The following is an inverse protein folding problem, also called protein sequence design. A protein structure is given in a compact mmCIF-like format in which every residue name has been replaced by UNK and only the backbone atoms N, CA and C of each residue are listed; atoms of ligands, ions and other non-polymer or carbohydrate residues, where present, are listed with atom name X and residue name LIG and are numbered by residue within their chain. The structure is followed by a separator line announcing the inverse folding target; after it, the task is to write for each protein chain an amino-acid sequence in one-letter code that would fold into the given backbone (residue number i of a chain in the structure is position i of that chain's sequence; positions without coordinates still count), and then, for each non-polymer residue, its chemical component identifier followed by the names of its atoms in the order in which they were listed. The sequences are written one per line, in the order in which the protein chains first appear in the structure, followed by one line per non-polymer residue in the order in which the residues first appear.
data_IF_067487723190
#
_entry.id   IF_067487723190
#
_cell.length_a   1.000
_cell.length_b   1.000
_cell.length_c   1.000
_cell.angle_alpha   90.00
_cell.angle_beta   90.00
_cell.angle_gamma   90.00
#
_symmetry.space_group_name_H-M   'P 1'
#
loop_
_entity.id
_entity.type
_entity.pdbx_description
1 polymer ?
#
# COMPACT_ATOMS: atom_id res chain seq x y z
N UNK A 1 -8.62 12.72 -20.93
CA UNK A 1 -7.77 12.41 -19.89
C UNK A 1 -8.08 11.26 -19.25
N UNK A 2 -6.52 10.84 -18.68
CA UNK A 2 -6.64 9.30 -18.19
C UNK A 2 -6.81 9.16 -16.57
N UNK A 3 -7.62 8.53 -15.95
CA UNK A 3 -7.47 8.27 -14.53
C UNK A 3 -6.55 7.80 -14.21
N UNK A 4 -5.45 7.71 -13.31
CA UNK A 4 -3.98 7.12 -13.17
C UNK A 4 -4.67 6.05 -11.61
N UNK A 5 -4.29 4.72 -11.84
CA UNK A 5 -4.60 4.14 -10.36
C UNK A 5 -2.70 3.18 -10.13
N UNK A 6 -2.61 4.04 -8.68
CA UNK A 6 -1.17 3.33 -8.59
C UNK A 6 -0.96 2.33 -7.52
N UNK A 7 -0.33 1.30 -7.79
CA UNK A 7 -0.23 0.15 -7.10
C UNK A 7 1.07 -0.59 -6.57
N UNK A 8 1.65 -0.80 -5.63
CA UNK A 8 3.44 -1.50 -5.53
C UNK A 8 2.65 -3.04 -6.07
N UNK A 9 3.72 -3.11 -6.95
CA UNK A 9 3.66 -4.46 -7.74
C UNK A 9 4.43 -5.72 -6.68
N UNK A 10 5.23 -5.03 -5.79
CA UNK A 10 5.79 -6.64 -4.86
C UNK A 10 5.36 -6.63 -3.43
N UNK A 11 6.08 -6.09 -2.12
CA UNK A 11 5.15 -6.22 -0.87
C UNK A 11 5.55 -5.51 -0.18
N UNK A 12 4.96 -4.33 -0.79
CA UNK A 12 5.41 -3.09 -0.41
C UNK A 12 6.25 -2.13 -0.43
N UNK A 13 6.67 -1.02 0.59
CA UNK A 13 7.71 -0.10 0.27
C UNK A 13 8.79 -0.14 -0.57
N UNK A 14 8.00 -0.13 -1.92
CA UNK A 14 8.59 0.06 -3.39
C UNK A 14 9.37 1.36 -3.47
N UNK A 15 9.13 2.47 -2.95
CA UNK A 15 9.02 4.12 -3.08
C UNK A 15 8.11 4.57 -3.47
N UNK A 16 7.16 4.16 -3.01
CA UNK A 16 5.71 4.92 -3.66
C UNK A 16 5.22 6.03 -3.70
N UNK A 17 5.77 6.50 -2.25
CA UNK A 17 5.75 8.19 -1.72
C UNK A 17 6.05 8.89 -3.11
N UNK A 18 7.53 8.82 -3.33
CA UNK A 18 8.56 9.73 -4.73
C UNK A 18 7.26 10.17 -5.89
N UNK A 19 6.57 8.36 -6.67
CA UNK A 19 5.93 9.09 -7.43
C UNK A 19 4.85 9.24 -7.50
N UNK A 20 4.28 8.96 -6.23
CA UNK A 20 2.59 9.34 -5.58
C UNK A 20 2.74 10.87 -5.88
N UNK A 21 3.59 11.51 -4.86
CA UNK A 21 3.82 12.73 -4.82
C UNK A 21 4.31 13.70 -6.00
N UNK A 22 4.59 13.15 -6.86
CA UNK A 22 4.96 13.64 -8.43
C UNK A 22 3.88 13.47 -9.07
N UNK A 23 2.61 12.29 -8.94
CA UNK A 23 1.19 12.01 -9.58
C UNK A 23 0.46 13.50 -9.36
N UNK A 24 0.54 13.20 -8.01
CA UNK A 24 -0.66 14.19 -6.86
C UNK A 24 -0.23 15.85 -7.33
N UNK A 25 0.76 16.08 -8.06
CA UNK A 25 0.68 17.53 -8.37
C UNK A 25 0.05 17.31 -9.50
N UNK A 26 0.07 16.82 -10.55
CA UNK A 26 -0.45 16.95 -12.09
C UNK A 26 -2.14 16.26 -11.89
N UNK A 27 -2.92 15.55 -10.52
CA UNK A 27 -4.00 15.56 -10.20
C UNK A 27 -4.58 16.37 -9.92
N UNK A 28 -6.20 16.47 -9.86
CA UNK A 28 -6.90 17.56 -9.42
C UNK A 28 -7.74 16.96 -8.15
N UNK A 29 -8.07 15.34 -7.87
CA UNK A 29 -8.09 14.54 -6.99
C UNK A 29 -7.35 13.20 -7.25
N UNK A 30 -7.16 13.21 -5.40
CA UNK A 30 -6.39 12.60 -5.20
C UNK A 30 -6.95 11.01 -4.33
N UNK A 31 -7.29 9.98 -4.57
CA UNK A 31 -8.38 8.98 -3.71
C UNK A 31 -7.74 8.19 -3.17
N UNK A 32 -7.88 7.90 -1.95
CA UNK A 32 -7.09 6.36 -1.20
C UNK A 32 -8.66 5.50 -1.22
N UNK A 33 -8.35 4.11 -1.53
CA UNK A 33 -9.67 3.28 -1.92
C UNK A 33 -9.41 1.85 -1.15
N UNK A 34 -7.90 1.73 -0.42
CA UNK A 34 -8.03 0.62 0.31
C UNK A 34 -6.84 0.42 1.83
N UNK A 35 -7.28 -0.28 2.29
CA UNK A 35 -6.63 -0.36 3.68
C UNK A 35 -6.92 0.55 4.84
N UNK A 36 -5.76 0.68 5.90
CA UNK A 36 -6.42 2.25 6.64
C UNK A 36 -4.88 2.73 6.80
N UNK A 37 -4.87 3.06 8.32
CA UNK A 37 -3.65 4.15 8.88
C UNK A 37 -2.76 3.32 9.19
N UNK A 38 -2.58 1.60 8.88
CA UNK A 38 -1.54 1.15 8.70
C UNK A 38 -0.13 1.60 7.52
N UNK A 39 -0.53 1.87 6.66
CA UNK A 39 0.55 2.41 5.67
C UNK A 39 0.81 3.76 5.68
N UNK A 40 1.81 3.77 5.58
CA UNK A 40 3.07 4.81 6.14
C UNK A 40 3.70 5.33 4.71
N UNK A 41 3.53 6.52 4.50
CA UNK A 41 4.10 7.52 3.61
C UNK A 41 4.76 8.47 3.82
N UNK A 42 6.34 9.17 3.42
CA UNK A 42 6.70 9.93 3.60
C UNK A 42 6.75 11.08 2.57
N UNK A 43 6.37 11.94 2.68
CA UNK A 43 6.77 13.16 1.55
C UNK A 43 7.77 14.41 1.81
N UNK A 44 8.39 14.75 0.71
CA UNK A 44 9.27 15.97 1.10
C UNK A 44 9.17 17.02 -0.13
N UNK A 45 8.32 18.28 0.72
CA UNK A 45 8.06 19.06 -0.17
C UNK A 45 8.68 20.21 0.16
N UNK A 46 9.18 20.81 -0.51
CA UNK A 46 10.20 22.50 0.09
C UNK A 46 10.67 22.40 1.09
N UNK A 47 11.45 20.87 0.92
CA UNK A 47 11.93 20.52 2.63
C UNK A 47 11.82 20.23 3.86
N UNK A 48 10.45 20.40 3.84
CA UNK A 48 8.98 19.90 4.71
C UNK A 48 9.36 18.58 4.58
N UNK A 49 9.04 17.89 5.84
CA UNK A 49 8.80 16.59 5.96
C UNK A 49 7.42 15.64 6.23
N UNK A 50 6.60 15.37 5.64
CA UNK A 50 5.10 15.29 6.27
C UNK A 50 5.17 13.71 6.10
N UNK A 51 4.70 13.14 7.04
CA UNK A 51 4.55 11.58 7.19
C UNK A 51 2.68 11.46 7.37
N UNK A 52 2.20 10.67 6.07
CA UNK A 52 0.96 10.05 6.10
C UNK A 52 0.68 9.33 6.17
N UNK A 53 -0.13 9.15 6.96
CA UNK A 53 -0.39 7.20 7.26
C UNK A 53 -2.22 6.89 6.87
N UNK A 54 -3.59 7.75 7.11
CA UNK A 54 -4.57 7.82 6.34
C UNK A 54 -4.55 8.74 5.19
N UNK A 55 -4.52 9.91 5.61
CA UNK A 55 -4.54 11.29 4.50
C UNK A 55 -4.19 10.20 3.11
N UNK A 56 -4.80 10.77 2.03
CA UNK A 56 -4.32 10.61 0.61
C UNK A 56 -2.84 11.99 0.54
N UNK A 57 -2.15 11.22 -0.38
CA UNK A 57 -0.51 12.47 -0.17
C UNK A 57 -1.62 13.74 -1.29
N UNK A 58 -2.12 13.76 -2.04
CA UNK A 58 -2.81 15.40 -2.43
C UNK A 58 -3.51 16.38 -1.22
N UNK A 59 -3.42 15.52 -0.10
CA UNK A 59 -4.00 16.95 0.95
C UNK A 59 -2.56 17.61 1.61
N UNK A 60 -1.80 18.20 1.61
CA UNK A 60 -0.31 18.28 1.56
C UNK A 60 -0.32 19.59 0.72
N UNK A 61 -0.94 19.33 -0.65
CA UNK A 61 -0.88 20.27 -1.75
C UNK A 61 -2.22 21.20 -1.85
N UNK A 62 -2.25 22.54 -1.71
CA UNK A 62 -3.69 23.09 -1.49
C UNK A 62 -4.05 23.22 -3.44
N UNK A 63 -5.31 23.31 -3.09
CA UNK A 63 -6.12 23.89 -4.53
C UNK A 63 -6.55 21.87 -5.02
N UNK A 64 -6.41 20.82 -4.37
CA UNK A 64 -6.80 19.46 -4.69
C UNK A 64 -7.83 19.05 -3.45
N UNK A 65 -8.66 18.22 -3.95
CA UNK A 65 -9.56 17.24 -3.27
C UNK A 65 -8.66 16.38 -2.84
N UNK A 66 -9.08 15.58 -1.50
CA UNK A 66 -8.51 14.54 -1.48
C UNK A 66 -9.76 13.81 -0.60
N UNK A 67 -9.67 12.18 -1.07
CA UNK A 67 -10.78 11.69 -0.98
C UNK A 67 -9.74 10.14 -0.18
N UNK A 68 -10.98 10.17 1.00
CA UNK A 68 -10.90 8.30 1.61
C UNK A 68 -12.21 8.04 1.27
N UNK A 69 -11.66 6.99 0.62
CA UNK A 69 -12.78 6.36 -0.52
C UNK A 69 -13.74 4.99 0.69
N UNK A 70 -14.33 4.49 0.07
CA UNK A 70 -15.12 3.40 1.23
C UNK A 70 -14.83 2.14 1.31
N UNK A 71 -13.40 1.86 0.68
CA UNK A 71 -12.68 0.55 0.65
C UNK A 71 -11.80 0.64 1.90
N UNK A 72 -11.61 1.94 2.43
CA UNK A 72 -10.62 2.21 3.11
C UNK A 72 -11.14 1.50 5.06
N UNK A 73 -10.97 1.31 5.84
CA UNK A 73 -11.22 1.02 7.47
C UNK A 73 -10.66 2.47 7.86
N UNK A 74 -11.20 3.42 8.48
CA UNK A 74 -11.12 4.21 9.25
C UNK A 74 -10.86 4.43 10.67
N UNK A 75 -10.19 4.59 11.16
CA UNK A 75 -9.51 5.13 12.41
C UNK A 75 -10.02 6.45 12.82
N UNK A 76 -11.37 7.05 13.45
CA UNK A 76 -11.59 8.08 13.02
C UNK A 76 -10.30 9.21 14.28
N UNK A 77 -9.85 8.74 15.04
CA UNK A 77 -9.04 9.33 16.24
C UNK A 77 -7.59 9.19 15.55
N UNK A 78 -7.20 8.27 14.99
CA UNK A 78 -6.38 8.12 14.25
C UNK A 78 -6.01 9.52 13.34
N UNK A 79 -7.37 9.50 12.23
CA UNK A 79 -7.25 10.51 11.09
C UNK A 79 -7.24 12.13 12.07
N UNK A 80 -7.78 12.17 13.07
CA UNK A 80 -8.33 13.49 13.74
C UNK A 80 -6.54 14.05 14.49
N UNK A 81 -6.15 12.85 14.71
CA UNK A 81 -4.29 13.05 15.16
C UNK A 81 -3.80 13.70 14.25
N UNK A 82 -3.73 13.18 12.93
CA UNK A 82 -2.77 12.79 11.80
C UNK A 82 -3.25 14.83 11.15
N UNK A 83 -4.38 14.98 11.36
CA UNK A 83 -5.01 16.25 10.91
C UNK A 83 -4.64 17.25 11.48
N UNK A 84 -4.58 17.29 13.08
CA UNK A 84 -4.11 18.39 13.54
C UNK A 84 -2.40 18.25 13.62
N UNK A 85 -1.68 17.22 13.29
CA UNK A 85 -0.23 17.70 13.14
C UNK A 85 0.20 17.80 11.82
N UNK A 86 -1.06 17.63 10.75
CA UNK A 86 -0.60 18.57 9.61
C UNK A 86 -1.32 20.05 9.86
N UNK A 87 -2.00 20.26 10.89
CA UNK A 87 -2.96 22.01 11.07
C UNK A 87 -1.42 22.29 11.87
N UNK A 88 -0.54 21.95 12.37
CA UNK A 88 1.02 22.14 13.05
C UNK A 88 1.86 22.58 12.36
N UNK A 89 1.53 22.03 11.08
CA UNK A 89 2.37 22.16 10.17
C UNK A 89 2.26 23.27 8.64
N UNK A 90 1.58 23.90 9.09
CA UNK A 90 0.82 24.84 8.17
C UNK A 90 -0.30 24.48 7.28
N UNK A 91 -0.52 23.04 7.59
CA UNK A 91 -1.94 22.40 6.02
C UNK A 91 -2.59 22.96 6.87
N UNK A 92 -3.79 23.82 5.53
CA UNK A 92 -5.16 23.95 6.44
C UNK A 92 -6.16 22.34 5.84
N UNK A 93 -7.03 21.62 6.14
CA UNK A 93 -7.59 20.72 5.97
C UNK A 93 -9.23 21.28 6.55
N UNK A 94 -10.14 20.82 5.77
CA UNK A 94 -11.31 21.40 5.66
C UNK A 94 -12.34 20.40 4.59
N UNK A 95 -13.54 20.48 4.59
CA UNK A 95 -15.02 20.19 3.81
C UNK A 95 -14.27 20.37 2.31
N UNK A 96 -13.60 21.33 2.01
CA UNK A 96 -13.43 21.84 0.65
C UNK A 96 -11.88 20.58 -0.23
N UNK A 97 -11.33 19.66 0.72
CA UNK A 97 -10.25 19.50 0.39
C UNK A 97 -9.74 18.54 0.92
N UNK A 98 -10.47 18.06 1.50
CA UNK A 98 -10.28 16.54 2.15
C UNK A 98 -12.63 16.12 2.36
N UNK A 99 -12.46 15.05 2.06
CA UNK A 99 -14.04 14.32 1.98
C UNK A 99 -13.84 12.42 2.19
N UNK A 100 -14.60 11.99 2.96
CA UNK A 100 -14.21 10.69 4.08
C UNK A 100 -15.72 10.12 3.82
N UNK A 101 -15.60 9.09 2.57
CA UNK A 101 -16.84 9.10 1.90
C UNK A 101 -17.63 7.84 3.22
N UNK A 102 -18.99 8.42 3.26
CA UNK A 102 -19.90 7.70 4.39
C UNK A 102 -19.90 6.26 4.68
N UNK A 103 -19.43 5.49 3.56
CA UNK A 103 -19.71 4.33 3.73
C UNK A 103 -18.60 3.55 3.79
N UNK A 104 -17.22 4.30 4.62
CA UNK A 104 -16.24 3.52 5.34
C UNK A 104 -16.70 3.08 6.86
N UNK A 105 -16.07 1.75 6.92
CA UNK A 105 -16.03 1.11 8.22
C UNK A 105 -14.96 1.64 8.84
N UNK A 106 -15.48 1.13 10.65
CA UNK A 106 -14.97 2.26 11.57
C UNK A 106 -14.02 1.43 12.06
N UNK A 107 -12.58 1.47 12.35
CA UNK A 107 -11.89 0.79 13.38
C UNK A 107 -12.46 1.32 14.55
N UNK A 108 -12.27 0.97 16.32
CA UNK A 108 -12.86 1.33 16.98
C UNK A 108 -11.49 0.69 18.02
N UNK A 109 -11.31 1.48 19.32
CA UNK A 109 -10.34 0.81 20.13
C UNK A 109 -10.30 -0.77 20.34
N UNK A 110 -11.33 -1.65 20.61
CA UNK A 110 -11.93 -3.07 20.72
C UNK A 110 -10.95 -3.86 19.51
N UNK A 111 -10.93 -3.35 18.20
CA UNK A 111 -10.24 -3.61 17.13
C UNK A 111 -8.52 -3.91 17.19
N UNK A 112 -8.25 -2.78 17.82
CA UNK A 112 -6.83 -2.80 18.30
C UNK A 112 -6.30 -4.07 19.12
N UNK A 113 -7.19 -4.03 20.24
CA UNK A 113 -6.72 -4.45 21.21
C UNK A 113 -7.27 -6.05 20.70
N UNK A 114 -8.14 -6.45 19.87
CA UNK A 114 -8.34 -7.50 19.65
C UNK A 114 -7.22 -8.32 18.28
N UNK A 115 -6.68 -7.19 17.91
CA UNK A 115 -5.15 -7.37 16.99
C UNK A 115 -4.16 -8.04 17.97
N UNK A 116 -4.18 -6.85 18.88
CA UNK A 116 -2.80 -7.55 19.64
C UNK A 116 -3.00 -8.84 20.14
N UNK A 117 -4.18 -8.82 21.10
CA UNK A 117 -4.32 -10.17 21.36
C UNK A 117 -4.09 -11.59 20.64
N UNK A 118 -4.83 -11.07 19.56
CA UNK A 118 -4.53 -12.32 18.05
C UNK A 118 -3.05 -12.52 17.99
N UNK A 119 -1.91 -11.79 17.31
CA UNK A 119 -0.68 -11.49 17.58
C UNK A 119 -0.12 -12.13 18.74
N UNK A 120 -0.24 -11.71 19.79
CA UNK A 120 0.09 -12.03 21.32
C UNK A 120 0.25 -13.69 21.14
N UNK A 121 -1.15 -14.12 21.01
CA UNK A 121 -1.47 -15.75 21.09
C UNK A 121 -0.71 -16.17 19.93
N UNK A 122 -0.55 -16.00 18.53
CA UNK A 122 0.27 -16.75 17.56
C UNK A 122 1.42 -16.21 17.87
N UNK A 123 2.26 -15.67 18.61
CA UNK A 123 3.88 -15.27 19.36
C UNK A 123 4.01 -16.41 20.21
N UNK A 124 2.92 -17.00 21.03
CA UNK A 124 2.82 -17.84 22.01
C UNK A 124 2.68 -19.07 21.40
N UNK A 125 2.18 -19.72 20.27
CA UNK A 125 2.19 -20.49 19.52
C UNK A 125 3.30 -20.62 18.86
N UNK A 126 4.10 -20.08 18.32
CA UNK A 126 5.04 -20.23 17.67
C UNK A 126 5.79 -21.33 17.07
N UNK A 127 5.72 -22.71 17.60
CA UNK A 127 6.27 -23.69 17.30
C UNK A 127 5.34 -24.59 16.31
N UNK A 128 3.69 -23.61 16.16
CA UNK A 128 2.75 -24.35 15.75
C UNK A 128 2.31 -23.35 14.30
N UNK A 129 2.82 -22.08 14.40
CA UNK A 129 1.35 -21.41 13.37
C UNK A 129 2.70 -20.25 13.07
N UNK A 130 1.90 -19.43 12.27
CA UNK A 130 2.96 -18.39 11.41
C UNK A 130 2.22 -17.37 12.10
N UNK A 131 3.44 -16.47 12.57
CA UNK A 131 3.31 -15.19 13.31
C UNK A 131 3.11 -13.97 12.02
N UNK A 132 2.18 -13.46 11.81
CA UNK A 132 1.78 -12.58 10.52
C UNK A 132 2.85 -11.20 11.02
N UNK A 133 2.82 -10.61 11.97
CA UNK A 133 3.62 -9.66 12.16
C UNK A 133 2.91 -8.36 12.17
N UNK A 134 1.54 -7.97 12.54
CA UNK A 134 0.59 -6.69 12.51
C UNK A 134 1.30 -6.17 12.56
N UNK A 135 0.53 -4.65 12.72
CA UNK A 135 0.49 -3.76 12.70
C UNK A 135 -0.03 -3.44 14.34
N UNK A 136 -0.74 -4.38 14.99
CA UNK A 136 -1.41 -4.11 15.81
C UNK A 136 -2.87 -2.69 15.82
N UNK A 137 -2.83 -2.32 14.75
CA UNK A 137 -3.91 -0.78 14.44
C UNK A 137 -5.41 -1.67 14.38
N UNK A 138 -5.69 -2.64 13.89
CA UNK A 138 -6.87 -2.84 14.21
C UNK A 138 -7.45 -3.07 12.84
N UNK A 139 -6.41 -3.14 11.63
CA UNK A 139 -7.16 -3.18 10.47
C UNK A 139 -7.84 -4.97 9.89
N UNK A 140 -7.10 -5.40 10.66
CA UNK A 140 -7.65 -7.08 9.84
C UNK A 140 -9.29 -7.65 11.00
N UNK A 141 -9.19 -6.50 12.09
CA UNK A 141 -10.49 -7.37 12.96
C UNK A 141 -11.79 -5.81 12.27
N UNK A 142 -11.26 -5.00 11.58
CA UNK A 142 -12.38 -3.89 11.67
C UNK A 142 -12.92 -4.59 10.01
N UNK A 143 -11.75 -4.77 8.43
CA UNK A 143 -12.53 -5.87 7.85
C UNK A 143 -12.75 -6.97 7.97
N UNK A 144 -12.98 -7.65 9.15
CA UNK A 144 -13.82 -8.86 9.49
C UNK A 144 -15.03 -8.44 10.12
N UNK A 145 -15.14 -7.71 10.38
CA UNK A 145 -16.14 -7.04 10.82
C UNK A 145 -17.14 -6.19 9.61
N UNK A 146 -16.25 -5.60 8.71
CA UNK A 146 -16.90 -4.63 7.64
C UNK A 146 -17.86 -6.34 7.08
N UNK A 147 -16.74 -6.83 6.67
CA UNK A 147 -17.35 -8.55 5.43
C UNK A 147 -18.22 -9.18 6.53
N UNK A 148 -18.55 -9.39 7.65
CA UNK A 148 -19.39 -10.13 8.24
C UNK A 148 -20.81 -9.07 8.73
N UNK A 149 -20.92 -7.64 7.68
CA UNK A 149 -22.01 -6.86 8.09
C UNK A 149 -22.31 -5.82 9.61
N UNK A 150 -20.99 -5.69 10.45
CA UNK A 150 -21.45 -6.03 11.76
C UNK A 150 -20.75 -4.48 11.96
N UNK A 151 -19.73 -4.10 11.37
CA UNK A 151 -19.15 -2.82 11.08
C UNK A 151 -20.24 -1.56 11.41
N UNK A 152 -19.69 -0.74 12.28
CA UNK A 152 -20.01 0.83 12.58
C UNK A 152 -19.75 1.16 11.28
N UNK A 153 -20.54 2.15 10.05
CA UNK A 153 -20.15 3.31 9.06
C UNK A 153 -20.14 4.74 9.44
N UNK A 154 -19.27 4.98 8.79
CA UNK A 154 -19.01 6.55 8.92
C UNK A 154 -20.70 7.37 8.38
N UNK A 155 -21.37 7.19 8.33
CA UNK A 155 -22.91 7.52 7.84
C UNK A 155 -23.54 7.07 9.14
N UNK A 156 -23.35 6.03 9.74
CA UNK A 156 -23.65 6.11 11.18
C UNK A 156 -23.74 6.80 11.80
N UNK A 157 -22.88 7.48 11.98
CA UNK A 157 -22.46 8.56 13.43
C UNK A 157 -23.36 9.98 13.34
N UNK A 158 -24.30 9.85 12.03
CA UNK A 158 -25.36 11.06 12.25
C UNK A 158 -26.40 10.76 13.52
N UNK A 159 -26.76 9.71 14.37
CA UNK A 159 -27.38 9.17 15.11
C UNK A 159 -27.06 8.36 16.07
N UNK A 160 -27.07 8.81 17.64
CA UNK A 160 -26.46 8.10 18.58
C UNK A 160 -27.78 6.99 18.77
N UNK A 161 -28.64 6.82 18.11
CA UNK A 161 -29.53 5.89 18.60
C UNK A 161 -29.12 4.84 17.41
N UNK A 162 -28.67 5.23 16.02
CA UNK A 162 -28.20 4.74 15.16
C UNK A 162 -27.26 3.61 15.82
N UNK A 163 -26.25 4.57 16.11
CA UNK A 163 -24.39 4.28 16.50
C UNK A 163 -25.44 2.98 17.92
N UNK A 164 -26.12 3.79 18.91
CA UNK A 164 -26.57 2.45 19.90
C UNK A 164 -26.77 1.21 19.84
N UNK A 165 -27.64 1.27 18.50
CA UNK A 165 -27.92 -0.36 17.93
C UNK A 165 -26.72 -0.93 17.15
N UNK A 166 -26.13 -0.26 16.65
CA UNK A 166 -24.55 -0.92 15.74
C UNK A 166 -23.86 -0.96 16.83
N UNK A 167 -23.66 -0.53 17.82
CA UNK A 167 -22.87 -0.95 18.97
C UNK A 167 -23.27 -2.55 19.77
N UNK A 168 -24.91 -2.48 19.81
CA UNK A 168 -25.39 -3.56 20.52
C UNK A 168 -24.89 -4.59 19.07
N UNK A 169 -25.13 -4.96 18.38
CA UNK A 169 -24.52 -6.37 17.44
C UNK A 169 -23.37 -6.15 17.39
N UNK A 170 -22.56 -4.94 17.18
CA UNK A 170 -20.77 -5.02 17.40
C UNK A 170 -20.11 -6.04 18.79
N UNK A 171 -21.01 -5.57 19.61
CA UNK A 171 -20.66 -6.06 20.73
C UNK A 171 -21.08 -7.47 21.51
N UNK A 172 -22.62 -7.60 21.08
CA UNK A 172 -22.80 -9.12 21.21
C UNK A 172 -22.25 -10.36 20.71
N UNK A 173 -20.92 -10.02 19.38
CA UNK A 173 -19.80 -10.90 18.49
C UNK A 173 -18.84 -10.86 19.51
N UNK A 174 -18.14 -9.45 20.03
CA UNK A 174 -16.95 -9.48 20.78
C UNK A 174 -16.78 -9.55 22.17
N UNK A 175 -18.01 -9.61 22.76
CA UNK A 175 -17.91 -9.61 24.50
C UNK A 175 -17.70 -11.17 24.76
N UNK A 176 -18.88 -11.77 24.04
CA UNK A 176 -18.44 -13.04 24.00
C UNK A 176 -16.85 -14.10 23.57
N UNK A 177 -16.38 -13.61 22.50
CA UNK A 177 -14.92 -13.61 22.30
C UNK A 177 -14.08 -12.90 22.97
N UNK A 178 -13.98 -12.04 23.80
CA UNK A 178 -13.27 -11.37 24.53
C UNK A 178 -13.43 -11.89 26.07
N UNK A 179 -14.09 -12.74 26.87
CA UNK A 179 -14.78 -13.51 27.47
C UNK A 179 -14.01 -14.87 27.65
N UNK A 180 -14.19 -15.46 26.62
CA UNK A 180 -13.93 -16.98 25.89
C UNK A 180 -11.82 -16.42 25.79
N UNK A 181 -11.33 -15.26 25.79
CA UNK A 181 -9.73 -14.88 25.45
C UNK A 181 -9.63 -15.08 26.63
N UNK A 182 -10.58 -15.05 27.96
CA UNK A 182 -9.79 -13.94 29.39
C UNK A 182 -9.83 -12.79 29.04
N UNK A 183 -10.71 -12.05 28.98
CA UNK A 183 -10.19 -10.17 28.61
C UNK A 183 -11.46 -9.79 29.01
N UNK A 184 -11.61 -8.70 29.68
CA UNK A 184 -12.76 -8.01 30.29
C UNK A 184 -13.97 -7.31 29.16
N UNK A 185 -14.97 -7.57 29.14
CA UNK A 185 -16.28 -7.07 28.08
C UNK A 185 -16.14 -6.05 27.91
N UNK A 186 -16.25 -5.35 26.74
CA UNK A 186 -16.52 -3.83 26.53
C UNK A 186 -17.02 -3.04 26.77
N UNK A 187 -17.25 -2.09 27.65
CA UNK A 187 -18.56 -0.94 28.21
C UNK A 187 -18.90 -0.59 26.99
N UNK A 188 -20.14 -0.89 26.90
CA UNK A 188 -21.24 -0.37 26.20
C UNK A 188 -21.32 0.90 25.65
N UNK A 189 -21.36 2.03 27.63
CA UNK A 189 -22.02 2.79 27.13
C UNK A 189 -20.89 4.16 27.26
N UNK A 190 -19.43 3.47 27.60
CA UNK A 190 -18.27 4.25 27.38
C UNK A 190 -17.69 4.02 25.91
N UNK A 191 -17.89 3.01 25.11
CA UNK A 191 -17.60 2.75 23.72
C UNK A 191 -18.49 3.75 23.09
N UNK A 192 -20.10 4.25 23.08
CA UNK A 192 -21.25 4.85 22.27
C UNK A 192 -20.27 6.44 22.55
N UNK A 193 -20.35 6.65 24.17
CA UNK A 193 -19.68 7.91 24.45
C UNK A 193 -18.41 8.30 23.54
N UNK A 194 -17.38 7.68 23.68
CA UNK A 194 -16.51 8.13 22.80
C UNK A 194 -16.74 8.13 20.95
N UNK A 195 -17.38 7.27 20.61
CA UNK A 195 -17.92 7.24 19.15
C UNK A 195 -18.22 8.53 18.61
N UNK A 196 -19.47 9.33 19.67
CA UNK A 196 -20.20 10.17 19.40
C UNK A 196 -19.41 11.64 19.71
N UNK A 197 -18.73 11.48 20.73
CA UNK A 197 -17.52 12.40 21.02
C UNK A 197 -16.22 12.75 19.56
N UNK A 198 -16.20 11.76 19.38
CA UNK A 198 -15.40 11.69 17.85
C UNK A 198 -15.66 12.23 16.88
N UNK A 199 -17.42 11.68 16.54
CA UNK A 199 -18.13 11.90 15.64
C UNK A 199 -18.15 13.42 15.00
N UNK A 200 -18.04 14.35 16.02
CA UNK A 200 -18.31 16.00 15.54
C UNK A 200 -16.65 16.62 15.20
N UNK A 201 -15.95 15.56 14.82
CA UNK A 201 -14.80 16.32 14.24
C UNK A 201 -14.81 15.46 12.65
N UNK A 202 -15.72 14.17 12.84
CA UNK A 202 -15.73 13.66 11.06
C UNK A 202 -16.73 14.21 10.22
N UNK A 203 -17.72 14.37 11.39
CA UNK A 203 -19.15 14.30 10.52
C UNK A 203 -19.10 15.85 9.00
N UNK A 204 -18.15 16.87 9.59
CA UNK A 204 -18.33 17.91 8.57
C UNK A 204 -17.40 17.92 7.63
N UNK A 205 -16.71 16.77 7.65
CA UNK A 205 -15.81 15.85 6.06
C UNK A 205 -16.48 14.43 5.29
N UNK A 206 -17.88 14.81 5.69
CA UNK A 206 -18.57 13.27 4.80
C UNK A 206 -19.12 13.34 4.34
N UNK A 207 -18.99 13.01 3.04
CA UNK A 207 -19.88 13.08 1.87
C UNK A 207 -20.16 11.71 1.03
N UNK A 208 -21.07 11.49 -0.18
CA UNK A 208 -21.40 10.38 -1.00
C UNK A 208 -19.48 10.85 -2.13
N UNK A 209 -18.59 9.63 -2.03
CA UNK A 209 -17.64 9.49 -2.73
C UNK A 209 -17.96 9.44 -3.88
N UNK A 210 -18.49 8.30 -4.32
CA UNK A 210 -19.07 8.00 -5.64
C UNK A 210 -19.34 9.30 -6.37
N UNK A 211 -20.48 10.23 -5.97
CA UNK A 211 -21.14 11.24 -6.24
C UNK A 211 -20.14 12.42 -6.99
N UNK A 212 -19.54 12.83 -5.90
CA UNK A 212 -18.02 13.78 -6.31
C UNK A 212 -17.44 12.80 -7.25
N UNK A 213 -16.84 11.84 -7.60
CA UNK A 213 -15.61 11.47 -8.48
C UNK A 213 -16.57 11.69 -9.50
N UNK A 214 -17.85 11.01 -9.75
CA UNK A 214 -18.75 10.69 -10.69
C UNK A 214 -18.47 12.19 -11.62
N UNK A 215 -18.81 13.66 -10.83
CA UNK A 215 -19.03 14.79 -11.31
C UNK A 215 -17.64 14.98 -11.59
N UNK A 216 -16.35 14.94 -10.88
CA UNK A 216 -15.29 15.10 -11.19
C UNK A 216 -14.64 14.40 -12.45
N UNK A 217 -15.33 13.26 -12.75
CA UNK A 217 -15.04 12.92 -14.37
C UNK A 217 -15.50 13.43 -14.98
N UNK A 218 -17.34 14.19 -15.01
CA UNK A 218 -17.67 14.89 -16.20
C UNK A 218 -16.89 15.75 -16.88
N UNK A 219 -16.47 16.52 -15.29
CA UNK A 219 -15.74 17.64 -15.89
C UNK A 219 -14.16 17.74 -16.47
N UNK A 220 -14.34 16.23 -16.50
CA UNK A 220 -12.69 15.98 -17.29
C UNK A 220 -11.47 16.10 -16.62
N UNK A 221 -11.81 16.51 -14.89
CA UNK A 221 -10.84 16.15 -13.80
C UNK A 221 -9.93 15.07 -13.59
N UNK A 222 -8.49 15.22 -13.81
CA UNK A 222 -7.49 14.11 -13.56
C UNK A 222 -7.28 13.37 -11.78
N UNK A 223 -7.70 12.24 -12.18
CA UNK A 223 -8.05 11.35 -10.85
C UNK A 223 -6.92 10.86 -10.52
N UNK A 224 -6.79 10.43 -9.56
CA UNK A 224 -4.93 9.56 -9.09
C UNK A 224 -5.85 8.66 -7.74
N UNK A 225 -5.86 7.27 -8.35
CA UNK A 225 -6.13 6.62 -7.13
C UNK A 225 -4.74 6.08 -6.69
N UNK A 226 -4.65 5.99 -5.27
CA UNK A 226 -3.32 6.11 -4.45
C UNK A 226 -3.79 4.59 -3.94
N UNK A 227 -3.07 3.52 -4.31
CA UNK A 227 -3.24 2.09 -3.12
C UNK A 227 -1.95 2.59 -2.23
N UNK A 228 -2.10 1.26 -1.11
CA UNK A 228 -1.44 0.69 -0.14
C UNK A 228 -0.71 -0.31 0.07
N UNK A 229 0.34 -0.49 0.58
CA UNK A 229 1.21 -1.87 0.41
C UNK A 229 1.39 -2.07 -0.80
N UNK A 230 1.72 -3.50 -1.43
CA UNK A 230 2.10 -4.32 -2.49
C UNK A 230 0.98 -5.33 -2.79
N UNK A 231 0.90 -5.58 -4.38
CA UNK A 231 0.18 -6.57 -4.79
C UNK A 231 0.40 -7.91 -4.13
N UNK A 232 1.48 -8.43 -3.41
CA UNK A 232 2.07 -9.48 -3.00
C UNK A 232 1.57 -9.64 -1.63
N UNK A 233 1.07 -9.13 -0.71
CA UNK A 233 0.23 -8.54 -0.13
C UNK A 233 -1.26 -8.43 -0.27
N UNK A 234 -1.80 -8.43 -1.19
CA UNK A 234 -3.35 -8.93 -1.17
C UNK A 234 -4.05 -10.04 -0.62
N UNK A 235 -5.22 -9.49 0.33
CA UNK A 235 -5.71 -10.55 0.90
C UNK A 235 -6.13 -12.37 -0.07
N UNK A 236 -6.10 -12.25 -1.47
CA UNK A 236 -6.40 -13.00 -2.12
C UNK A 236 -5.65 -13.70 -3.82
N UNK A 237 -4.19 -12.69 -3.56
CA UNK A 237 -3.60 -12.88 -4.64
C UNK A 237 -2.13 -13.04 -3.95
N UNK A 238 -2.15 -12.27 -2.74
CA UNK A 238 -0.64 -12.29 -2.21
C UNK A 238 0.13 -13.67 -1.50
N UNK A 239 0.53 -13.60 -0.77
CA UNK A 239 1.56 -14.75 0.10
C UNK A 239 1.03 -14.77 1.29
N UNK A 240 -0.77 -15.67 1.07
CA UNK A 240 -1.48 -15.83 2.42
C UNK A 240 -0.79 -17.21 2.68
N UNK A 241 -0.66 -16.54 4.75
CA UNK A 241 -1.64 -15.60 5.24
C UNK A 241 -0.64 -14.62 5.35
N UNK A 242 0.45 -14.43 5.15
CA UNK A 242 1.52 -13.09 5.01
C UNK A 242 1.04 -11.91 4.51
N UNK A 243 -0.40 -11.81 4.42
CA UNK A 243 -0.45 -10.34 3.60
C UNK A 243 -1.52 -9.31 4.67
N UNK A 244 -1.59 -8.19 4.23
CA UNK A 244 -2.54 -7.23 4.80
C UNK A 244 -4.05 -8.06 4.44
N UNK A 245 -5.27 -7.43 5.33
CA UNK A 245 -6.55 -7.78 5.27
C UNK A 245 -7.82 -7.34 4.34
N UNK A 246 -7.25 -6.63 2.98
CA UNK A 246 -7.66 -5.97 1.96
C UNK A 246 -7.32 -6.36 0.63
N UNK A 247 -8.22 -6.18 -0.09
CA UNK A 247 -7.34 -6.37 -1.60
C UNK A 247 -6.42 -5.03 -2.02
N UNK A 248 -5.32 -5.10 -3.22
CA UNK A 248 -4.13 -4.23 -2.97
C UNK A 248 -4.54 -3.92 -4.56
N UNK A 249 -4.65 -5.20 -5.22
CA UNK A 249 -5.08 -4.92 -6.64
C UNK A 249 -5.78 -3.67 -7.19
N UNK A 250 -5.24 -3.59 -8.58
CA UNK A 250 -5.89 -2.04 -9.04
C UNK A 250 -7.27 -2.35 -9.27
N UNK A 251 -7.77 -3.25 -9.59
CA UNK A 251 -9.18 -3.23 -9.71
C UNK A 251 -10.03 -2.97 -8.37
N UNK A 252 -9.71 -3.04 -7.34
CA UNK A 252 -9.73 -2.44 -5.74
C UNK A 252 -10.25 -1.23 -6.00
N UNK A 253 -9.49 -0.37 -7.22
CA UNK A 253 -9.78 0.76 -6.92
C UNK A 253 -11.33 1.79 -7.53
N UNK A 254 -11.99 0.54 -8.12
CA UNK A 254 -13.19 1.01 -8.71
C UNK A 254 -14.20 0.71 -7.57
N UNK A 255 -14.21 -0.51 -6.79
CA UNK A 255 -15.23 -1.00 -5.58
C UNK A 255 -14.80 -0.14 -4.55
N UNK A 256 -13.76 0.21 -4.31
CA UNK A 256 -13.48 1.28 -2.96
C UNK A 256 -13.23 2.51 -2.58
N UNK A 257 -13.55 2.72 -4.11
CA UNK A 257 -13.87 4.53 -4.14
C UNK A 257 -15.36 4.87 -4.96
N UNK A 258 -16.34 3.72 -5.46
CA UNK A 258 -17.34 3.99 -5.84
C UNK A 258 -16.87 4.10 -7.73
N UNK A 259 -16.59 3.89 -7.96
CA UNK A 259 -16.26 4.63 -9.42
C UNK A 259 -16.85 2.99 -10.09
N UNK A 260 -17.06 2.91 -11.81
CA UNK A 260 -17.17 2.41 -12.43
C UNK A 260 -15.58 1.56 -13.43
N UNK A 261 -15.57 0.31 -13.26
CA UNK A 261 -14.08 -0.62 -13.31
C UNK A 261 -14.05 0.08 -14.97
N UNK A 262 -14.66 0.68 -15.53
CA UNK A 262 -14.08 1.37 -16.89
C UNK A 262 -13.59 2.84 -16.61
N UNK A 263 -13.60 3.29 -15.43
CA UNK A 263 -12.87 4.41 -15.30
C UNK A 263 -11.57 4.12 -14.79
N UNK A 264 -10.74 3.25 -14.81
CA UNK A 264 -9.58 3.24 -14.68
C UNK A 264 -8.56 2.96 -15.92
N UNK A 265 -8.24 3.86 -16.57
CA UNK A 265 -7.59 4.00 -17.90
C UNK A 265 -6.44 3.82 -17.91
N UNK A 266 -5.54 4.53 -16.56
CA UNK A 266 -4.17 3.80 -16.77
C UNK A 266 -3.75 3.02 -15.09
N UNK A 267 -3.07 1.97 -15.64
CA UNK A 267 -2.68 1.08 -14.05
C UNK A 267 -0.94 0.92 -14.19
N UNK A 268 -0.39 2.20 -12.93
CA UNK A 268 0.82 2.56 -13.14
C UNK A 268 1.25 1.69 -11.87
N UNK A 269 2.14 0.63 -12.06
CA UNK A 269 2.76 -0.72 -10.91
C UNK A 269 3.96 -0.19 -10.38
N UNK A 270 4.39 0.65 -8.82
CA UNK A 270 5.62 0.87 -8.59
C UNK A 270 6.61 -0.49 -8.18
N UNK A 271 7.64 -0.59 -8.90
CA UNK A 271 8.42 -1.77 -8.89
C UNK A 271 9.67 -1.30 -8.54
N UNK A 272 10.25 -1.97 -7.41
CA UNK A 272 11.58 -1.29 -7.17
C UNK A 272 13.02 -2.66 -8.14
N UNK A 273 14.34 -2.15 -8.20
CA UNK A 273 14.87 -2.46 -9.34
C UNK A 273 15.17 -4.04 -8.67
N UNK A 274 15.44 -4.12 -7.35
CA UNK A 274 15.22 -5.45 -6.63
C UNK A 274 13.99 -5.64 -5.99
N UNK A 275 14.31 -6.48 -4.82
CA UNK A 275 12.94 -7.08 -4.32
C UNK A 275 13.08 -7.08 -2.73
N UNK A 276 12.67 -6.25 -1.97
CA UNK A 276 12.46 -5.94 -0.49
C UNK A 276 11.08 -6.97 0.11
N UNK A 277 11.58 -7.50 1.20
CA UNK A 277 10.11 -7.50 2.17
C UNK A 277 10.23 -7.58 3.53
N UNK A 278 9.48 -7.28 4.23
CA UNK A 278 9.29 -7.00 5.73
C UNK A 278 8.20 -8.04 6.39
N UNK A 279 8.60 -8.19 7.49
CA UNK A 279 8.03 -9.80 7.99
C UNK A 279 8.43 -10.85 7.55
N UNK A 280 7.35 -11.93 7.90
CA UNK A 280 7.82 -13.35 7.78
C UNK A 280 6.87 -13.44 6.12
N UNK A 281 7.36 -14.84 5.85
CA UNK A 281 6.64 -15.53 4.99
C UNK A 281 7.61 -15.65 3.95
N UNK A 282 7.08 -16.67 3.04
CA UNK A 282 7.93 -16.54 1.84
C UNK A 282 8.59 -16.20 0.81
N UNK A 283 10.11 -15.88 0.62
CA UNK A 283 10.61 -14.69 -0.67
C UNK A 283 11.72 -15.99 -0.85
N UNK A 284 11.39 -16.09 -2.17
CA UNK A 284 12.20 -17.05 -3.20
C UNK A 284 13.46 -16.75 -3.45
N UNK A 285 13.67 -14.56 -3.81
CA UNK A 285 14.62 -14.52 -4.46
C UNK A 285 15.42 -14.00 -3.27
N UNK A 286 15.18 -14.21 -1.60
CA UNK A 286 15.90 -13.25 -0.15
C UNK A 286 17.46 -13.91 -0.74
N UNK A 287 18.68 -13.08 -0.05
CA UNK A 287 19.97 -12.99 0.11
C UNK A 287 20.08 -13.04 1.34
N UNK A 288 21.29 -13.98 1.88
CA UNK A 288 21.36 -13.88 2.91
C UNK A 288 22.89 -13.63 3.53
N UNK A 289 23.59 -13.03 2.49
CA UNK A 289 24.58 -13.07 2.12
C UNK A 289 25.36 -11.72 1.91
N UNK A 290 26.86 -11.35 1.83
CA UNK A 290 26.79 -9.73 2.08
C UNK A 290 26.24 -8.93 0.48
N UNK A 291 25.88 -9.32 -0.48
CA UNK A 291 25.36 -8.63 -1.15
C UNK A 291 23.76 -8.43 -1.18
N UNK A 292 23.04 -8.90 -0.18
CA UNK A 292 21.97 -8.59 0.62
C UNK A 292 21.80 -7.74 2.00
N UNK A 293 23.26 -8.25 2.34
CA UNK A 293 23.02 -6.68 3.19
C UNK A 293 23.94 -5.71 2.60
N UNK A 294 24.50 -4.92 1.94
CA UNK A 294 24.87 -4.39 0.49
C UNK A 294 23.43 -3.29 0.43
N UNK A 295 22.67 -4.52 -0.30
CA UNK A 295 21.22 -4.06 -0.81
C UNK A 295 20.40 -3.14 -0.04
N UNK A 296 20.61 -3.92 1.33
CA UNK A 296 20.23 -2.90 2.54
C UNK A 296 20.28 -2.00 2.75
N UNK A 297 21.97 -1.55 3.11
CA UNK A 297 22.77 -0.65 3.42
C UNK A 297 22.61 0.49 2.29
N UNK A 298 22.94 0.36 1.11
CA UNK A 298 22.64 1.28 0.21
C UNK A 298 21.59 1.72 -0.21
N UNK A 299 20.35 0.85 -0.06
CA UNK A 299 18.95 1.23 -0.55
C UNK A 299 18.27 1.51 0.94
N UNK A 300 18.96 1.73 1.72
CA UNK A 300 18.25 2.22 3.43
C UNK A 300 17.17 1.87 3.80
N UNK A 301 17.10 0.51 3.55
CA UNK A 301 15.99 -0.77 3.51
C UNK A 301 15.54 -1.08 5.30
N UNK A 302 15.11 0.01 5.76
CA UNK A 302 14.37 -0.04 7.31
C UNK A 302 13.16 0.32 7.63
N UNK A 303 12.29 -0.24 8.03
CA UNK A 303 11.24 0.20 8.45
C UNK A 303 10.74 1.71 8.56
N UNK A 304 10.10 2.76 7.92
CA UNK A 304 9.94 4.08 8.66
C UNK A 304 9.71 3.88 9.58
N UNK A 305 8.13 3.18 10.41
CA UNK A 305 7.48 3.18 11.18
C UNK A 305 7.85 2.45 12.25
N UNK A 306 8.63 1.33 12.05
CA UNK A 306 9.23 0.43 13.07
C UNK A 306 10.40 0.13 13.17
N UNK A 307 11.40 0.96 12.21
CA UNK A 307 13.22 0.81 12.44
C UNK A 307 13.25 -0.96 11.64
N UNK A 308 12.65 -1.91 11.76
CA UNK A 308 12.83 -3.49 11.10
C UNK A 308 13.54 -2.90 10.08
N UNK A 309 14.55 -3.97 9.84
CA UNK A 309 15.15 -3.77 8.88
C UNK A 309 14.37 -4.91 7.94
N UNK A 310 14.37 -4.47 6.12
CA UNK A 310 13.95 -5.24 5.17
C UNK A 310 14.83 -6.49 4.91
N UNK A 311 13.76 -7.46 4.74
CA UNK A 311 14.92 -8.86 3.56
C UNK A 311 15.47 -8.35 2.56
N UNK A 312 16.14 -8.34 2.00
CA UNK A 312 16.39 -8.34 0.82
C UNK A 312 16.86 -9.26 -0.47
N UNK A 313 17.09 -9.52 -1.95
CA UNK A 313 16.78 -9.85 -2.77
C UNK A 313 16.92 -9.90 -4.15
N UNK A 314 17.35 -10.50 -5.07
CA UNK A 314 17.29 -10.10 -6.45
C UNK A 314 15.83 -10.22 -7.19
N UNK A 315 15.98 -9.18 -8.08
CA UNK A 315 14.46 -8.84 -8.84
C UNK A 315 13.97 -9.91 -9.45
N UNK A 316 12.60 -10.45 -9.27
CA UNK A 316 11.82 -11.37 -9.00
C UNK A 316 10.88 -11.50 -10.42
N UNK A 317 11.33 -11.73 -11.70
CA UNK A 317 10.23 -11.25 -13.03
C UNK A 317 9.14 -11.91 -13.19
N UNK A 318 9.42 -13.69 -12.50
CA UNK A 318 8.21 -14.16 -12.92
C UNK A 318 7.23 -13.80 -11.73
N UNK A 319 7.05 -13.38 -10.75
CA UNK A 319 6.53 -12.93 -9.18
C UNK A 319 5.77 -11.42 -10.29
N UNK A 320 6.57 -10.64 -10.51
CA UNK A 320 6.43 -9.62 -10.92
C UNK A 320 5.38 -9.62 -12.21
N UNK A 321 5.91 -10.39 -13.27
CA UNK A 321 4.74 -10.80 -14.16
C UNK A 321 3.44 -10.83 -14.20
N UNK A 322 3.54 -12.19 -12.72
CA UNK A 322 2.29 -12.35 -12.60
C UNK A 322 1.37 -11.34 -11.86
N UNK A 323 2.07 -10.53 -10.81
CA UNK A 323 1.42 -9.26 -10.56
C UNK A 323 0.80 -8.51 -12.03
N UNK A 324 1.89 -8.04 -12.59
CA UNK A 324 1.33 -7.27 -13.69
C UNK A 324 -0.33 -7.90 -14.52
N UNK A 325 -0.52 -8.97 -14.61
CA UNK A 325 -1.45 -9.69 -15.17
C UNK A 325 -2.65 -9.46 -14.37
N UNK A 326 -2.81 -10.07 -13.31
CA UNK A 326 -3.63 -9.58 -12.56
C UNK A 326 -4.22 -8.74 -12.01
N UNK A 327 -3.38 -7.58 -12.07
CA UNK A 327 -3.64 -6.32 -11.62
C UNK A 327 -4.26 -5.28 -12.95
N UNK A 328 -3.73 -5.65 -14.00
CA UNK A 328 -4.04 -4.97 -15.37
C UNK A 328 -2.86 -3.56 -15.08
N UNK A 329 -1.95 -4.04 -15.00
CA UNK A 329 -0.61 -3.10 -15.11
C UNK A 329 -0.33 -2.93 -16.54
N UNK A 330 -0.30 -1.48 -17.26
CA UNK A 330 -0.03 -1.17 -18.42
C UNK A 330 1.48 -0.45 -18.34
N UNK A 331 2.10 -0.06 -17.31
CA UNK A 331 3.47 0.46 -17.44
C UNK A 331 3.89 0.29 -15.78
N UNK A 332 5.13 0.62 -15.75
CA UNK A 332 5.71 0.40 -14.64
C UNK A 332 6.54 2.05 -14.05
N UNK A 333 6.64 2.26 -12.80
CA UNK A 333 7.44 2.90 -12.25
C UNK A 333 8.69 2.35 -11.34
N UNK A 334 10.12 2.35 -12.58
CA UNK A 334 10.73 1.28 -12.00
C UNK A 334 11.38 2.31 -10.48
N UNK A 335 11.89 2.09 -9.27
CA UNK A 335 12.89 2.93 -8.20
C UNK A 335 13.90 2.05 -7.80
N UNK A 336 14.46 2.36 -7.23
CA UNK A 336 15.80 2.31 -6.40
C UNK A 336 16.99 1.88 -7.55
N UNK A 337 16.91 2.33 -8.90
CA UNK A 337 18.42 1.59 -9.49
C UNK A 337 19.10 2.19 -9.17
N UNK A 338 19.92 3.07 -8.38
CA UNK A 338 20.89 3.82 -7.99
C UNK A 338 21.35 2.79 -6.98
N UNK A 339 20.54 1.89 -6.38
CA UNK A 339 21.47 0.95 -5.44
C UNK A 339 22.10 0.15 -5.77
N UNK A 340 22.32 -0.44 -7.30
CA UNK A 340 22.82 -1.34 -7.80
C UNK A 340 24.07 -1.02 -8.17
N UNK A 341 24.42 0.66 -8.25
CA UNK A 341 25.79 1.07 -8.98
C UNK A 341 26.42 0.40 -8.03
N UNK A 342 27.87 0.11 -9.13
CA UNK A 342 28.99 -0.54 -8.75
C UNK A 342 28.91 -2.27 -8.20
N UNK A 343 28.15 -2.82 -8.73
CA UNK A 343 27.71 -4.12 -8.84
C UNK A 343 28.46 -4.44 -10.15
N UNK A 344 28.98 -5.92 -9.81
CA UNK A 344 29.89 -6.33 -10.76
C UNK A 344 29.11 -7.54 -11.64
N UNK A 345 27.91 -8.07 -10.79
CA UNK A 345 27.35 -8.77 -11.70
C UNK A 345 25.23 -8.57 -10.93
N UNK A 346 24.63 -9.15 -11.62
CA UNK A 346 23.09 -8.70 -11.15
C UNK A 346 22.63 -9.95 -11.76
N UNK A 347 21.65 -10.53 -10.61
CA UNK A 347 20.93 -11.87 -11.68
C UNK A 347 19.56 -11.43 -11.30
N UNK A 348 18.22 -11.89 -12.27
CA UNK A 348 17.22 -11.67 -12.71
C UNK A 348 16.65 -13.37 -12.04
N UNK A 349 15.19 -13.25 -11.63
CA UNK A 349 14.96 -14.41 -11.13
C UNK A 349 13.98 -14.57 -12.43
N UNK A 350 14.04 -15.68 -13.49
CA UNK A 350 13.42 -15.96 -14.61
C UNK A 350 12.34 -17.07 -14.37
N UNK A 351 12.57 -17.99 -13.39
CA UNK A 351 11.60 -18.96 -12.95
C UNK A 351 11.98 -19.80 -11.86
N UNK A 352 10.78 -20.84 -11.44
CA UNK A 352 11.24 -21.39 -10.27
C UNK A 352 11.50 -23.05 -10.77
N UNK A 353 12.08 -23.61 -9.86
CA UNK A 353 11.79 -24.80 -10.05
C UNK A 353 10.96 -25.40 -8.68
N UNK A 354 10.21 -26.45 -8.52
CA UNK A 354 9.25 -27.07 -7.46
C UNK A 354 9.76 -28.80 -7.98
N UNK A 355 9.88 -29.21 -6.79
CA UNK A 355 10.27 -30.71 -6.88
C UNK A 355 10.41 -31.21 -8.16
N UNK A 356 11.55 -30.53 -9.17
CA UNK A 356 12.25 -30.83 -10.09
C UNK A 356 11.31 -30.70 -11.31
N UNK A 357 10.09 -29.88 -11.22
CA UNK A 357 9.52 -29.54 -12.44
C UNK A 357 9.74 -27.82 -12.52
N UNK A 358 9.43 -27.16 -13.67
CA UNK A 358 10.16 -26.20 -13.56
C UNK A 358 8.39 -25.24 -13.96
N UNK A 359 8.49 -23.82 -13.23
CA UNK A 359 7.06 -23.36 -13.10
C UNK A 359 7.40 -21.96 -13.41
N UNK A 360 7.02 -21.23 -14.30
CA UNK A 360 6.49 -19.88 -14.66
C UNK A 360 5.46 -19.06 -13.95
N UNK A 361 5.35 -19.06 -12.96
CA UNK A 361 4.43 -18.99 -12.20
C UNK A 361 4.68 -18.91 -10.54
N UNK A 362 4.07 -17.68 -9.36
CA UNK A 362 4.43 -18.52 -8.04
C UNK A 362 3.09 -18.95 -7.24
N UNK A 363 3.35 -19.87 -7.42
CA UNK A 363 2.56 -20.88 -6.91
C UNK A 363 1.25 -20.42 -5.50
N UNK A 364 0.33 -20.76 -5.39
CA UNK A 364 -0.79 -20.00 -3.99
C UNK A 364 -0.32 -21.00 -3.09
N UNK A 365 0.04 -21.62 -2.59
CA UNK A 365 0.20 -23.02 -1.45
C UNK A 365 1.33 -22.07 -1.02
N UNK A 366 1.29 -21.90 0.38
CA UNK A 366 2.27 -21.96 1.39
C UNK A 366 3.48 -22.29 1.45
N UNK A 367 2.91 -24.03 1.45
CA UNK A 367 3.94 -24.89 1.33
C UNK A 367 4.95 -24.91 -0.04
N UNK A 368 3.98 -25.13 -0.91
CA UNK A 368 4.67 -24.82 -2.26
C UNK A 368 5.73 -23.22 -2.49
N UNK A 369 5.18 -22.73 -2.10
CA UNK A 369 6.16 -20.95 -2.04
C UNK A 369 7.25 -21.09 -1.02
N UNK A 370 7.11 -21.68 0.14
CA UNK A 370 8.29 -21.85 0.63
C UNK A 370 9.35 -23.08 0.05
N UNK A 371 8.87 -23.96 -0.58
CA UNK A 371 9.52 -24.59 -1.35
C UNK A 371 10.23 -24.43 -2.72
N UNK A 372 9.80 -23.18 -3.57
CA UNK A 372 10.13 -22.95 -5.05
C UNK A 372 11.57 -22.56 -4.71
N UNK A 373 12.39 -23.13 -5.52
CA UNK A 373 13.94 -22.56 -6.09
C UNK A 373 13.98 -21.79 -6.97
N UNK A 374 14.13 -20.30 -6.87
CA UNK A 374 14.78 -19.33 -7.98
C UNK A 374 15.45 -20.08 -9.02
N UNK A 375 15.57 -19.62 -10.13
CA UNK A 375 15.80 -19.84 -11.65
C UNK A 375 16.73 -18.99 -12.03
N UNK A 376 17.87 -18.20 -11.89
CA UNK A 376 18.39 -16.79 -12.50
C UNK A 376 19.12 -16.79 -13.85
N UNK A 377 18.71 -15.46 -14.52
CA UNK A 377 19.67 -14.73 -15.46
C UNK A 377 20.61 -14.18 -14.77
N UNK A 378 21.93 -14.46 -15.31
CA UNK A 378 22.96 -13.59 -14.79
C UNK A 378 23.10 -12.19 -15.56
N UNK A 379 23.44 -11.23 -15.15
CA UNK A 379 24.12 -10.05 -16.35
C UNK A 379 25.06 -8.89 -15.86
N UNK A 380 25.88 -8.43 -16.29
CA UNK A 380 26.78 -7.91 -16.14
C UNK A 380 26.18 -6.75 -15.74
N UNK A 381 26.53 -6.38 -14.52
CA UNK A 381 26.67 -4.98 -13.45
C UNK A 381 26.92 -3.63 -13.98
N UNK A 382 27.21 -2.77 -13.29
CA UNK A 382 27.92 -1.19 -13.87
C UNK A 382 28.79 -0.66 -12.60
N UNK A 383 30.05 0.26 -12.94
CA UNK A 383 30.76 0.72 -12.35
C UNK A 383 30.28 2.26 -12.07
N UNK A 384 29.74 2.79 -13.16
CA UNK A 384 29.49 4.10 -13.31
C UNK A 384 28.38 4.50 -12.35
N UNK A 385 27.85 6.00 -12.10
CA UNK A 385 26.61 5.98 -10.94
C UNK A 385 25.35 6.55 -11.72
N UNK A 386 24.44 5.55 -11.72
CA UNK A 386 23.26 5.96 -11.97
C UNK A 386 22.40 7.18 -11.07
N UNK A 387 23.06 7.36 -9.98
CA UNK A 387 22.31 8.49 -8.85
C UNK A 387 21.57 9.67 -9.69
N UNK A 388 20.95 10.54 -9.54
CA UNK A 388 20.63 11.65 -10.24
C UNK A 388 20.59 12.05 -11.86
N UNK A 389 20.47 10.53 -12.99
CA UNK A 389 20.14 10.62 -13.86
C UNK A 389 18.62 11.04 -13.61
N UNK A 390 18.87 12.03 -15.16
CA UNK A 390 17.27 12.79 -15.78
C UNK A 390 17.12 12.62 -16.92
N UNK A 391 17.98 11.58 -17.62
CA UNK A 391 17.79 11.04 -18.99
C UNK A 391 18.28 9.96 -19.50
N UNK A 392 17.96 8.85 -20.20
CA UNK A 392 18.59 7.71 -20.30
C UNK A 392 20.33 8.21 -21.05
N UNK A 393 20.29 9.46 -21.89
CA UNK A 393 21.90 9.34 -22.08
C UNK A 393 23.02 9.36 -20.86
N UNK A 394 22.38 9.84 -19.62
CA UNK A 394 22.95 9.92 -18.49
C UNK A 394 23.15 9.07 -17.63
N UNK A 395 22.64 7.14 -18.23
CA UNK A 395 22.32 6.36 -17.69
C UNK A 395 24.03 4.96 -18.62
N UNK A 396 24.30 4.52 -17.45
CA UNK A 396 25.12 3.23 -18.05
C UNK A 396 24.93 2.77 -19.03
N UNK A 397 25.19 2.26 -20.07
CA UNK A 397 24.71 0.73 -21.31
C UNK A 397 24.66 -0.48 -20.10
N UNK A 398 25.13 -1.01 -19.25
CA UNK A 398 24.29 -2.28 -18.64
C UNK A 398 23.16 -1.75 -18.03
N UNK A 399 23.06 -0.49 -17.41
CA UNK A 399 21.90 -0.33 -16.57
C UNK A 399 20.82 -0.25 -17.31
N UNK A 400 21.25 0.54 -18.64
CA UNK A 400 19.87 0.54 -19.98
C UNK A 400 19.45 -0.78 -20.26
N UNK A 401 20.87 -2.27 -20.58
CA UNK A 401 19.89 -3.28 -20.89
C UNK A 401 19.53 -4.06 -19.41
N UNK A 402 19.48 -3.48 -18.45
CA UNK A 402 19.14 -4.55 -17.27
C UNK A 402 17.53 -3.85 -16.93
N UNK A 403 17.03 -2.34 -17.30
CA UNK A 403 16.21 -1.63 -17.34
C UNK A 403 15.50 -2.63 -19.00
N UNK A 404 15.86 -2.61 -19.58
CA UNK A 404 15.18 -3.27 -21.05
C UNK A 404 14.84 -4.92 -20.78
N UNK A 405 15.68 -5.62 -20.17
CA UNK A 405 15.70 -6.87 -19.84
C UNK A 405 14.62 -7.09 -19.01
N UNK A 406 14.41 -6.22 -17.80
CA UNK A 406 13.03 -6.33 -17.20
C UNK A 406 12.10 -6.05 -17.80
N UNK A 407 11.79 -4.95 -18.60
CA UNK A 407 10.60 -4.54 -19.43
C UNK A 407 10.15 -5.80 -20.46
N UNK A 408 10.73 -6.43 -20.37
CA UNK A 408 10.80 -8.11 -21.61
C UNK A 408 10.54 -9.01 -20.75
N UNK A 409 11.02 -9.10 -20.17
CA UNK A 409 10.21 -10.60 -18.79
C UNK A 409 9.39 -10.42 -18.11
N UNK A 410 8.99 -8.69 -17.79
CA UNK A 410 7.29 -8.94 -17.29
C UNK A 410 6.45 -8.15 -18.19
N UNK A 411 6.62 -8.59 -19.67
CA UNK A 411 6.17 -7.88 -20.82
C UNK A 411 5.59 -6.40 -20.36
N UNK A 412 5.91 -5.92 -19.94
CA UNK A 412 5.45 -4.32 -19.48
C UNK A 412 6.34 -3.28 -19.61
N UNK A 413 6.28 -2.26 -19.92
CA UNK A 413 6.97 -0.97 -20.40
C UNK A 413 7.25 -0.06 -18.98
N UNK A 414 8.53 -0.11 -19.02
CA UNK A 414 9.08 1.44 -17.83
C UNK A 414 8.37 2.41 -18.11
N UNK A 415 7.33 3.04 -17.47
CA UNK A 415 6.77 4.24 -18.15
C UNK A 415 7.41 5.41 -17.19
N UNK A 416 8.04 5.49 -15.85
CA UNK A 416 8.63 6.40 -14.87
C UNK A 416 9.98 5.49 -14.39
N UNK A 417 11.06 6.20 -14.56
CA UNK A 417 12.61 5.24 -13.95
C UNK A 417 13.37 6.26 -12.87
N UNK A 418 13.26 6.01 -11.53
CA UNK A 418 13.72 6.70 -10.67
C UNK A 418 15.26 6.53 -10.08
N UNK A 419 15.38 7.26 -10.41
CA UNK A 419 17.39 7.37 -10.08
C UNK A 419 17.74 8.16 -8.82
N UNK A 420 17.47 8.48 -7.80
CA UNK A 420 17.08 8.54 -6.49
C UNK A 420 16.24 8.76 -5.76
N UNK A 421 16.36 9.48 -4.18
CA UNK A 421 15.08 9.35 -3.22
C UNK A 421 14.63 10.89 -4.01
N UNK A 422 15.47 11.88 -4.21
CA UNK A 422 15.26 13.34 -4.82
C UNK A 422 13.87 13.40 -5.86
N UNK A 423 13.13 14.30 -5.88
CA UNK A 423 12.03 13.90 -6.99
C UNK A 423 11.83 14.45 -8.27
N UNK A 424 13.20 15.46 -8.61
CA UNK A 424 13.16 15.63 -9.86
C UNK A 424 14.58 14.72 -10.76
N UNK A 425 15.01 13.95 -9.97
CA UNK A 425 15.95 11.94 -9.95
C UNK A 425 14.79 11.18 -10.60
N UNK A 426 14.07 12.09 -11.69
CA UNK A 426 13.26 11.24 -12.42
C UNK A 426 13.37 10.73 -14.37
N UNK A 427 13.40 9.65 -14.85
CA UNK A 427 13.05 9.78 -15.96
C UNK A 427 11.63 9.62 -16.02
N UNK A 428 10.83 10.40 -16.95
CA UNK A 428 9.83 10.40 -17.41
C UNK A 428 9.47 9.82 -19.32
N UNK A 429 9.29 8.56 -19.03
CA UNK A 429 9.19 8.10 -20.90
C UNK A 429 7.71 7.94 -21.20
N UNK A 430 6.93 7.79 -20.38
CA UNK A 430 5.42 8.22 -20.92
C UNK A 430 4.54 8.70 -19.71
N UNK A 431 3.70 9.64 -20.27
CA UNK A 431 2.96 10.31 -18.88
C UNK A 431 1.91 9.20 -19.30
N UNK A 432 1.74 8.94 -17.40
CA UNK A 432 0.82 8.12 -17.40
C UNK A 432 -0.69 9.03 -17.06
N UNK A 433 -0.82 10.18 -17.32
CA UNK A 433 -2.25 11.02 -17.35
C UNK A 433 -2.58 11.68 -18.83
N UNK A 434 -1.52 11.22 -19.94
CA UNK A 434 -1.93 11.17 -21.58
C UNK A 434 -2.30 10.23 -22.25
N UNK A 435 -2.18 8.75 -21.40
CA UNK A 435 -2.75 7.47 -21.76
C UNK A 435 -1.45 6.42 -22.52
#
# INVERSE_FOLDING_TARGET
MSNVVVVGSQWGDEGKGKIVDWLSERADVVVRFQGGHNAGHTLVIDGEVYKLSLLPSGIVRGGKLSIIGNGVVVDPWALVEEIKKLAGQGVTINAECLLVSEGCALILPLHGELDGIREDASKARSETGPVIGTTRRGIGPAYEDKVARRAIRVCDLKSEETVSKRVDVLLSHHNPLRRGLGFDEVDRAALILKIMEISKHILPLVGASWRVLDEARRDGKKILFEGAQGIMLDIDHGTYPFVTSSNVVASQAAGGSGVGANSLDYVLGITKAYTTRVGSGPFPTELFDEVGQGLGKRGHEFGTVTGRSRRCGWFDAVMVRQVMKISGITGIALTKLDVLDGMEELKICVGYELNGEKLDYFPASTDDQAGVIPVYETMDGWSESTFGARSWIDLPAQAIKYVRRIEELIETPVAILSTSPEREDTILVKNPFEG
#
